data_IF_051812321962
#
_entry.id   IF_051812321962
#
_cell.length_a   1.000
_cell.length_b   1.000
_cell.length_c   1.000
_cell.angle_alpha   90.00
_cell.angle_beta   90.00
_cell.angle_gamma   90.00
#
_symmetry.space_group_name_H-M   'P 1'
#
loop_
_entity.id
_entity.type
_entity.pdbx_description
1 polymer ?
#
# COMPACT_ATOMS: atom_id res chain seq x y z
N UNK A 1 -15.47 46.98 1.12
CA UNK A 1 -15.36 46.30 -0.24
C UNK A 1 -15.76 45.06 -0.27
N UNK A 2 -16.94 44.67 -0.69
CA UNK A 2 -17.34 43.25 -0.38
C UNK A 2 -17.70 42.83 -2.30
N UNK A 3 -16.21 42.05 -2.51
CA UNK A 3 -15.90 41.39 -3.53
C UNK A 3 -16.66 39.85 -3.52
N UNK A 4 -17.86 40.53 -4.13
CA UNK A 4 -19.30 39.06 -3.89
C UNK A 4 -18.62 37.91 -4.11
N UNK A 5 -18.71 36.96 -3.34
CA UNK A 5 -18.60 35.23 -3.65
C UNK A 5 -18.91 35.16 -4.74
N UNK A 6 -20.07 35.35 -4.78
CA UNK A 6 -20.68 35.23 -6.52
C UNK A 6 -19.89 35.30 -7.76
N UNK A 7 -18.82 36.51 -7.37
CA UNK A 7 -18.04 36.85 -8.54
C UNK A 7 -16.89 35.68 -8.69
N UNK A 8 -16.25 35.51 -7.83
CA UNK A 8 -15.28 34.21 -7.51
C UNK A 8 -15.58 32.76 -8.07
N UNK A 9 -17.08 32.54 -8.07
CA UNK A 9 -17.98 31.38 -8.43
C UNK A 9 -18.22 31.68 -10.10
N UNK A 10 -18.32 32.48 -10.32
CA UNK A 10 -18.39 33.05 -12.00
C UNK A 10 -16.95 32.70 -12.61
N UNK A 11 -15.99 33.32 -12.16
CA UNK A 11 -14.76 33.28 -12.53
C UNK A 11 -14.28 31.79 -12.69
N UNK A 12 -14.16 31.28 -11.57
CA UNK A 12 -13.95 29.72 -11.12
C UNK A 12 -14.80 28.56 -12.65
N UNK A 13 -15.91 28.89 -12.67
CA UNK A 13 -16.72 28.39 -14.12
C UNK A 13 -15.97 29.01 -15.54
N UNK A 14 -16.17 30.18 -15.58
CA UNK A 14 -15.49 31.01 -16.55
C UNK A 14 -14.26 30.10 -17.13
N UNK A 15 -13.57 29.69 -15.92
CA UNK A 15 -11.97 29.39 -15.78
C UNK A 15 -11.94 28.14 -16.69
N UNK A 16 -12.83 26.73 -15.65
CA UNK A 16 -13.03 25.95 -16.11
C UNK A 16 -14.29 25.29 -17.53
N UNK A 17 -15.14 26.50 -18.37
CA UNK A 17 -15.23 26.43 -19.18
C UNK A 17 -14.49 27.01 -20.49
N UNK A 18 -13.65 27.40 -20.36
CA UNK A 18 -12.15 27.99 -21.32
C UNK A 18 -11.70 27.01 -21.48
N UNK A 19 -10.93 26.30 -20.23
CA UNK A 19 -10.16 24.81 -20.69
C UNK A 19 -10.76 23.89 -21.11
N UNK A 20 -12.26 23.40 -20.55
CA UNK A 20 -12.67 22.54 -21.56
C UNK A 20 -13.55 22.78 -23.06
N UNK A 21 -12.81 23.93 -22.95
CA UNK A 21 -12.80 24.22 -24.84
C UNK A 21 -11.43 24.24 -25.78
N UNK A 22 -10.37 24.35 -24.69
CA UNK A 22 -9.20 24.47 -25.07
C UNK A 22 -8.75 23.15 -25.01
N UNK A 23 -8.94 22.18 -24.12
CA UNK A 23 -8.71 20.64 -24.31
C UNK A 23 -9.69 20.09 -25.62
N UNK A 24 -10.79 20.82 -25.94
CA UNK A 24 -11.42 19.99 -26.68
C UNK A 24 -10.82 20.57 -28.36
N UNK A 25 -10.40 21.80 -28.38
CA UNK A 25 -9.87 22.35 -30.10
C UNK A 25 -8.13 21.72 -29.90
N UNK A 26 -7.70 21.55 -28.81
CA UNK A 26 -6.19 20.69 -28.90
C UNK A 26 -6.73 19.45 -29.30
N UNK A 27 -8.14 18.36 -28.76
CA UNK A 27 -8.04 16.90 -29.50
C UNK A 27 -8.81 17.27 -31.12
N UNK A 28 -9.15 18.04 -31.55
CA UNK A 28 -9.28 18.71 -33.01
C UNK A 28 -8.08 18.83 -33.92
N UNK A 29 -7.09 19.00 -33.21
CA UNK A 29 -6.01 19.29 -33.52
C UNK A 29 -5.57 20.66 -34.27
N UNK A 30 -6.70 21.89 -33.74
CA UNK A 30 -6.79 22.99 -34.12
C UNK A 30 -5.88 24.47 -32.93
N UNK A 31 -5.35 23.46 -32.11
CA UNK A 31 -4.42 24.20 -31.08
C UNK A 31 -3.53 23.51 -30.87
N UNK A 32 -2.38 23.88 -30.84
CA UNK A 32 -0.82 22.72 -30.78
C UNK A 32 -1.25 22.60 -29.17
N UNK A 33 -0.70 21.21 -28.71
CA UNK A 33 -0.70 20.64 -27.50
C UNK A 33 0.73 21.26 -27.04
N UNK A 34 1.08 22.20 -26.10
CA UNK A 34 2.07 22.30 -25.62
C UNK A 34 2.84 21.02 -24.72
N UNK A 35 2.83 20.34 -25.26
CA UNK A 35 3.36 18.55 -24.68
C UNK A 35 4.13 18.92 -23.78
N UNK A 36 4.04 19.25 -22.78
CA UNK A 36 5.26 18.67 -21.44
C UNK A 36 5.55 17.25 -21.66
N UNK A 37 6.20 16.74 -22.60
CA UNK A 37 6.92 15.54 -23.00
C UNK A 37 7.39 14.70 -21.38
N UNK A 38 8.24 15.48 -20.67
CA UNK A 38 8.83 15.08 -19.52
C UNK A 38 7.93 15.11 -18.30
N UNK A 39 6.83 15.70 -17.88
CA UNK A 39 5.80 15.14 -17.22
C UNK A 39 4.95 14.85 -17.69
N UNK A 40 4.62 13.83 -18.87
CA UNK A 40 3.85 12.61 -19.26
C UNK A 40 4.99 11.91 -18.89
N UNK A 41 5.83 11.38 -19.22
CA UNK A 41 6.74 10.68 -19.01
C UNK A 41 6.84 10.82 -17.18
N UNK A 42 6.79 11.56 -16.00
CA UNK A 42 6.63 11.27 -15.17
C UNK A 42 5.57 10.89 -14.05
N UNK A 43 4.32 11.25 -15.12
CA UNK A 43 3.21 10.91 -14.97
C UNK A 43 3.36 8.84 -14.96
N UNK A 44 3.63 8.76 -16.65
CA UNK A 44 4.00 7.20 -16.32
C UNK A 44 4.76 6.37 -15.41
N UNK A 45 5.36 7.43 -14.83
CA UNK A 45 6.26 6.42 -14.03
C UNK A 45 6.09 6.52 -13.03
N UNK A 46 5.11 7.36 -12.35
CA UNK A 46 4.16 7.46 -11.29
C UNK A 46 3.43 6.43 -10.83
N UNK A 47 2.53 6.61 -12.05
CA UNK A 47 1.41 5.39 -12.13
C UNK A 47 2.24 3.93 -12.24
N UNK A 48 3.32 3.12 -12.75
CA UNK A 48 3.82 2.25 -12.77
C UNK A 48 4.80 1.97 -11.42
N UNK A 49 4.71 3.02 -10.70
CA UNK A 49 5.33 2.99 -8.94
C UNK A 49 4.36 2.34 -8.07
N UNK A 50 3.16 3.25 -8.78
CA UNK A 50 2.01 3.05 -8.05
C UNK A 50 1.29 1.32 -7.63
N UNK A 51 1.38 1.37 -9.21
CA UNK A 51 1.16 -0.48 -9.37
C UNK A 51 2.17 -0.99 -8.73
N UNK A 52 3.77 -1.07 -8.80
CA UNK A 52 4.07 -1.66 -8.08
C UNK A 52 4.08 -1.80 -6.87
N UNK A 53 3.80 -0.81 -6.01
CA UNK A 53 3.60 -0.40 -4.71
C UNK A 53 2.37 -1.17 -4.24
N UNK A 54 1.23 -1.41 -5.09
CA UNK A 54 -0.05 -1.67 -4.63
C UNK A 54 0.09 -3.33 -4.75
N UNK A 55 0.87 -4.28 -5.58
CA UNK A 55 1.14 -5.37 -5.76
C UNK A 55 2.09 -5.87 -4.71
N UNK A 56 3.08 -5.62 -4.16
CA UNK A 56 3.96 -5.63 -3.28
C UNK A 56 2.85 -5.58 -2.29
N UNK A 57 2.28 -4.90 -1.82
CA UNK A 57 1.47 -4.79 -0.61
C UNK A 57 1.13 -6.07 -0.38
N UNK A 58 0.02 -6.68 -2.13
CA UNK A 58 -1.03 -7.67 -1.87
C UNK A 58 -0.16 -8.99 -1.40
N UNK A 59 0.96 -9.03 -2.44
CA UNK A 59 1.88 -9.95 -1.87
C UNK A 59 2.40 -10.09 -0.57
N UNK A 60 2.38 -9.17 0.22
CA UNK A 60 3.34 -9.28 1.64
C UNK A 60 2.03 -9.91 2.96
N UNK A 61 0.88 -9.07 2.28
CA UNK A 61 -0.15 -9.63 3.04
C UNK A 61 -0.78 -10.64 3.23
N UNK A 62 -0.88 -11.70 1.51
CA UNK A 62 -0.72 -13.11 1.45
C UNK A 62 0.48 -13.68 2.21
N UNK A 63 2.10 -13.21 2.29
CA UNK A 63 2.56 -13.95 3.00
C UNK A 63 2.50 -14.09 4.22
N UNK A 64 2.07 -12.74 5.12
CA UNK A 64 1.88 -12.88 6.38
C UNK A 64 0.65 -13.67 6.68
N UNK A 65 -0.61 -14.04 6.12
CA UNK A 65 -1.24 -14.75 6.59
C UNK A 65 -0.78 -16.45 6.24
N UNK A 66 0.39 -16.64 5.27
CA UNK A 66 0.91 -18.07 5.08
C UNK A 66 1.23 -18.08 6.04
N UNK A 67 2.48 -17.36 6.97
CA UNK A 67 2.96 -17.23 7.81
C UNK A 67 2.54 -17.36 9.41
N UNK A 68 1.55 -16.58 8.85
CA UNK A 68 0.32 -17.33 9.86
C UNK A 68 0.04 -18.80 10.55
N UNK A 69 -0.21 -19.08 8.86
CA UNK A 69 -0.76 -20.59 8.87
C UNK A 69 0.19 -21.20 9.26
N UNK A 70 1.04 -21.06 8.96
CA UNK A 70 2.30 -22.32 9.12
C UNK A 70 2.87 -21.99 10.96
N UNK A 71 2.87 -21.25 11.08
CA UNK A 71 2.67 -21.19 13.05
C UNK A 71 1.95 -22.15 13.72
N UNK A 72 0.52 -21.64 13.29
CA UNK A 72 -1.02 -22.48 13.85
C UNK A 72 -0.77 -24.21 13.61
N UNK A 73 0.07 -24.73 12.57
CA UNK A 73 0.47 -26.02 11.84
C UNK A 73 1.97 -26.42 12.87
N UNK A 74 2.70 -25.41 13.15
CA UNK A 74 3.97 -25.91 13.59
C UNK A 74 3.13 -26.40 15.27
N UNK A 75 2.34 -24.66 15.91
CA UNK A 75 2.20 -24.92 17.40
C UNK A 75 1.36 -26.56 17.42
N UNK A 76 0.35 -26.55 16.17
CA UNK A 76 -0.14 -27.95 16.25
C UNK A 76 0.33 -29.33 16.61
N UNK A 77 1.38 -29.45 15.92
CA UNK A 77 2.78 -30.41 15.73
C UNK A 77 3.16 -30.45 16.49
N UNK A 78 3.75 -29.57 17.30
CA UNK A 78 4.52 -29.44 18.69
C UNK A 78 3.73 -30.15 20.26
N UNK A 79 2.51 -29.26 20.06
CA UNK A 79 1.17 -30.04 21.18
C UNK A 79 1.31 -31.56 21.04
N UNK A 80 1.03 -31.92 20.14
CA UNK A 80 0.54 -33.46 19.53
C UNK A 80 2.17 -34.34 19.55
N UNK A 81 3.46 -33.67 20.10
CA UNK A 81 4.46 -34.43 20.19
C UNK A 81 4.60 -34.14 21.93
N UNK A 82 4.00 -33.20 22.39
CA UNK A 82 4.01 -32.76 23.82
C UNK A 82 3.31 -33.83 24.66
N UNK A 83 2.15 -34.00 23.91
CA UNK A 83 1.20 -34.96 24.62
C UNK A 83 1.70 -36.40 24.45
N UNK A 84 2.43 -36.65 23.20
CA UNK A 84 2.94 -38.30 23.15
C UNK A 84 4.14 -38.75 24.12
N UNK A 85 4.93 -37.82 24.20
CA UNK A 85 5.99 -37.69 25.02
C UNK A 85 5.85 -37.58 26.78
N UNK A 86 6.39 -39.06 26.80
CA UNK A 86 5.87 -39.08 28.43
C UNK A 86 6.75 -38.68 29.21
N UNK A 87 6.62 -38.26 30.63
CA UNK A 87 7.83 -37.80 31.40
C UNK A 87 8.10 -38.90 32.09
N UNK A 88 8.70 -39.79 31.74
CA UNK A 88 9.67 -40.76 32.42
C UNK A 88 11.10 -40.65 31.12
N UNK A 89 10.63 -40.42 29.87
CA UNK A 89 11.52 -40.18 28.64
C UNK A 89 12.42 -39.00 28.72
N UNK A 90 13.66 -39.48 28.72
CA UNK A 90 15.02 -38.59 28.61
C UNK A 90 14.92 -37.23 27.63
N UNK A 91 14.78 -36.14 28.42
CA UNK A 91 14.55 -34.47 28.02
C UNK A 91 13.11 -34.08 27.41
N UNK A 92 12.13 -34.82 28.40
CA UNK A 92 10.72 -34.10 28.30
C UNK A 92 10.44 -32.85 28.68
N UNK A 93 11.19 -32.19 29.63
CA UNK A 93 11.37 -30.90 30.25
C UNK A 93 12.19 -30.18 28.87
N UNK A 94 13.08 -30.71 28.41
CA UNK A 94 14.03 -29.70 26.76
C UNK A 94 13.29 -29.75 26.10
N UNK A 95 12.03 -30.46 25.57
CA UNK A 95 11.21 -30.56 24.72
C UNK A 95 10.26 -29.40 24.79
N UNK A 96 9.38 -29.68 26.14
CA UNK A 96 8.89 -28.39 26.47
C UNK A 96 8.81 -26.65 26.02
N UNK A 97 10.09 -27.22 27.07
CA UNK A 97 10.93 -25.78 26.82
C UNK A 97 10.98 -25.30 24.98
N UNK A 98 11.72 -26.34 24.71
CA UNK A 98 11.63 -26.25 22.72
C UNK A 98 10.61 -25.83 22.39
N UNK A 99 9.26 -26.39 22.79
CA UNK A 99 8.10 -25.72 22.14
C UNK A 99 7.60 -23.99 22.51
N UNK A 100 7.52 -24.23 23.82
CA UNK A 100 7.49 -22.59 24.03
C UNK A 100 8.31 -21.80 23.25
N UNK A 101 9.72 -21.57 23.35
CA UNK A 101 10.22 -21.16 22.50
C UNK A 101 10.45 -20.74 21.05
N UNK A 102 9.70 -22.01 20.41
CA UNK A 102 9.60 -22.01 18.96
C UNK A 102 8.12 -21.09 18.74
N UNK A 103 7.32 -21.38 19.85
CA UNK A 103 6.08 -20.53 19.72
C UNK A 103 6.22 -18.87 19.75
N UNK A 104 7.14 -18.35 21.00
CA UNK A 104 7.65 -16.83 20.95
C UNK A 104 8.16 -17.04 19.83
N UNK A 105 9.55 -17.26 19.29
CA UNK A 105 9.89 -16.95 17.62
C UNK A 105 9.20 -16.81 16.70
N UNK A 106 8.10 -17.70 16.17
CA UNK A 106 6.70 -17.64 15.62
C UNK A 106 6.17 -16.38 16.02
N UNK A 107 5.92 -15.71 17.25
CA UNK A 107 4.98 -14.57 17.64
C UNK A 107 5.91 -13.34 17.07
N UNK A 108 7.45 -13.18 17.46
CA UNK A 108 8.62 -12.22 17.46
C UNK A 108 8.44 -12.18 15.83
N UNK A 109 8.33 -13.00 14.85
CA UNK A 109 8.37 -13.39 13.66
C UNK A 109 7.70 -12.87 13.06
N UNK A 110 6.34 -12.73 13.39
CA UNK A 110 4.96 -12.56 12.67
C UNK A 110 4.62 -10.67 13.04
N UNK A 111 5.09 -10.63 14.50
CA UNK A 111 5.21 -9.16 14.48
C UNK A 111 5.76 -8.33 13.95
N UNK A 112 6.99 -8.20 13.90
CA UNK A 112 8.30 -7.78 13.17
C UNK A 112 8.04 -7.50 11.45
N UNK A 113 7.46 -8.47 10.75
CA UNK A 113 6.64 -8.49 9.70
C UNK A 113 5.61 -7.21 9.24
N UNK A 114 4.69 -6.95 10.32
CA UNK A 114 3.96 -6.07 10.65
C UNK A 114 4.45 -5.24 11.06
N UNK A 115 4.99 -4.93 11.96
CA UNK A 115 5.79 -3.61 12.19
C UNK A 115 6.77 -3.10 11.61
N UNK A 116 7.60 -3.46 11.01
CA UNK A 116 8.51 -3.36 10.15
C UNK A 116 8.72 -3.62 8.39
N UNK A 117 7.69 -3.87 8.21
CA UNK A 117 7.44 -4.08 6.75
C UNK A 117 6.46 -3.29 6.41
N UNK A 118 4.98 -3.75 6.73
CA UNK A 118 3.66 -3.59 6.68
C UNK A 118 3.33 -2.16 6.79
N UNK A 119 3.12 -1.77 7.74
CA UNK A 119 3.09 0.06 8.02
C UNK A 119 3.84 0.41 7.42
N UNK A 120 5.05 0.41 7.18
CA UNK A 120 5.89 1.35 6.02
C UNK A 120 5.21 1.29 4.79
N UNK A 121 5.01 0.30 4.40
CA UNK A 121 4.91 0.04 3.19
C UNK A 121 3.26 0.33 2.92
N UNK A 122 1.97 0.52 3.78
CA UNK A 122 1.15 0.67 3.72
C UNK A 122 1.16 2.39 4.30
N UNK A 123 2.02 3.14 4.80
CA UNK A 123 2.14 3.98 4.82
C UNK A 123 2.50 5.38 3.40
N UNK A 124 3.47 4.11 3.21
CA UNK A 124 4.24 4.66 1.25
C UNK A 124 2.87 4.53 0.60
N UNK A 125 2.60 3.49 0.63
CA UNK A 125 0.94 3.77 -0.91
C UNK A 125 -0.56 4.73 0.02
N UNK A 126 -0.18 5.21 1.08
CA UNK A 126 -1.29 6.32 1.37
C UNK A 126 -1.07 7.35 0.89
N UNK A 127 0.76 7.82 0.39
CA UNK A 127 0.69 8.97 -0.62
C UNK A 127 0.19 8.91 -2.12
N UNK A 128 -0.20 8.16 -2.45
CA UNK A 128 -0.48 7.92 -3.85
C UNK A 128 -1.61 9.03 -4.51
N UNK A 129 -2.69 8.47 -3.38
CA UNK A 129 -4.00 9.31 -3.83
C UNK A 129 -4.58 10.85 -3.53
N UNK A 130 -3.32 11.35 -2.67
CA UNK A 130 -3.03 13.04 -2.37
C UNK A 130 -2.16 12.98 -3.79
N UNK A 131 -1.01 12.67 -4.08
CA UNK A 131 -0.60 13.31 -5.31
C UNK A 131 -1.21 13.07 -6.53
N UNK A 132 -2.35 12.46 -6.60
CA UNK A 132 -3.02 12.49 -7.34
C UNK A 132 -3.59 13.48 -7.85
N UNK A 133 -4.43 14.03 -7.01
CA UNK A 133 -5.15 15.05 -6.45
C UNK A 133 -4.27 16.37 -7.13
N UNK A 134 -3.19 16.65 -6.90
CA UNK A 134 -2.25 17.40 -7.17
C UNK A 134 -1.90 17.70 -9.14
N UNK A 135 -1.91 16.32 -9.18
CA UNK A 135 -1.67 15.87 -10.84
C UNK A 135 -2.41 16.77 -11.19
N UNK A 136 -4.29 16.32 -11.19
CA UNK A 136 -5.45 16.57 -11.45
C UNK A 136 -5.36 18.03 -11.47
N UNK A 137 -4.66 18.56 -10.62
CA UNK A 137 -4.71 20.29 -10.28
C UNK A 137 -3.64 20.92 -11.58
N UNK A 138 -2.91 19.85 -11.57
CA UNK A 138 -2.06 21.46 -12.29
C UNK A 138 -2.19 20.54 -13.35
N UNK A 139 -2.71 19.98 -14.45
CA UNK A 139 -3.52 19.54 -15.70
C UNK A 139 -4.82 20.22 -15.39
N UNK A 140 -5.22 21.15 -14.98
CA UNK A 140 -6.41 21.87 -15.06
C UNK A 140 -5.87 22.98 -15.03
#
# INVERSE_FOLDING_TARGET
MAESKGALIAKSVQKHAGRAKEKFLQNLGKVDKTADDIFDEHLQNFTKQQNAANRLQKEFNNYIRCVRGVQQASKSLMDALNEIYESQWTGHDMLYVQSQNLDILWQDFAHKLGDGVLVPLNTYQSQFPEMRVCIIYNER
#
